data_IF_756424603690
#
_entry.id   IF_756424603690
#
_cell.length_a   1.000
_cell.length_b   1.000
_cell.length_c   1.000
_cell.angle_alpha   90.00
_cell.angle_beta   90.00
_cell.angle_gamma   90.00
#
_symmetry.space_group_name_H-M   'P 1'
#
loop_
_entity.id
_entity.type
_entity.pdbx_description
1 polymer ?
#
# COMPACT_ATOMS: atom_id res chain seq x y z
N UNK A 1 12.93 -20.26 5.58
CA UNK A 1 13.02 -18.87 5.31
C UNK A 1 12.40 -18.54 4.76
N UNK A 2 11.51 -17.22 4.93
CA UNK A 2 10.63 -16.74 3.66
C UNK A 2 10.46 -15.09 3.17
N UNK A 3 9.92 -14.76 2.41
CA UNK A 3 9.78 -13.77 1.84
C UNK A 3 9.00 -12.98 2.16
N UNK A 4 8.97 -11.44 2.35
CA UNK A 4 8.17 -10.70 2.40
C UNK A 4 7.94 -9.54 1.70
N UNK A 5 6.76 -9.58 1.20
CA UNK A 5 6.15 -9.00 0.00
C UNK A 5 5.02 -7.81 0.42
N UNK A 6 5.42 -6.71 0.10
CA UNK A 6 4.69 -5.39 -0.29
C UNK A 6 4.14 -5.39 -1.63
N UNK A 7 3.23 -4.44 -1.82
CA UNK A 7 2.96 -3.87 -2.87
C UNK A 7 3.06 -1.96 -2.70
N UNK A 8 3.53 -1.64 -3.84
CA UNK A 8 4.22 0.23 -4.00
C UNK A 8 3.37 1.05 -3.24
N UNK A 9 1.70 0.97 -3.13
CA UNK A 9 1.16 1.58 -2.14
C UNK A 9 1.37 1.74 -0.56
N UNK A 10 2.91 0.90 -0.33
CA UNK A 10 3.10 0.82 0.92
C UNK A 10 4.16 1.82 1.15
N UNK A 11 5.01 2.93 0.19
CA UNK A 11 5.55 4.06 0.39
C UNK A 11 6.80 3.66 0.79
N UNK A 12 7.03 2.82 0.81
CA UNK A 12 8.66 2.44 1.86
C UNK A 12 9.84 2.55 0.48
N UNK A 13 10.80 3.59 1.41
CA UNK A 13 11.89 4.17 0.26
C UNK A 13 12.83 2.66 -0.14
N UNK A 14 13.13 2.57 -1.32
CA UNK A 14 13.90 1.64 -2.00
C UNK A 14 15.31 0.85 -0.78
N UNK A 15 16.02 2.41 0.03
CA UNK A 15 16.59 1.96 0.77
C UNK A 15 16.31 0.80 2.17
N UNK A 16 15.11 1.10 2.44
CA UNK A 16 14.35 0.54 3.72
C UNK A 16 14.28 -0.96 3.12
N UNK A 17 13.56 -0.67 1.59
CA UNK A 17 13.29 -2.30 1.07
C UNK A 17 14.72 -3.34 1.52
N UNK A 18 15.49 -2.31 1.05
CA UNK A 18 16.93 -3.35 0.99
C UNK A 18 17.23 -3.88 2.23
N UNK A 19 17.24 -2.99 2.99
CA UNK A 19 17.76 -2.86 4.40
C UNK A 19 17.07 -4.28 5.01
N UNK A 20 15.63 -4.41 5.17
CA UNK A 20 14.65 -4.79 5.83
C UNK A 20 14.11 -6.13 5.19
N UNK A 21 14.72 -6.33 3.76
CA UNK A 21 14.32 -7.56 2.62
C UNK A 21 12.92 -7.46 2.17
N UNK A 22 12.70 -6.43 1.95
CA UNK A 22 11.49 -6.66 1.63
C UNK A 22 11.43 -6.05 0.18
N UNK A 23 10.49 -7.35 -0.22
CA UNK A 23 10.34 -7.33 -2.11
C UNK A 23 8.76 -6.22 -2.48
N UNK A 24 9.07 -5.58 -3.56
CA UNK A 24 7.57 -4.61 -3.44
C UNK A 24 7.01 -4.96 -4.80
N UNK A 25 6.10 -5.35 -5.23
CA UNK A 25 5.41 -5.33 -6.23
C UNK A 25 4.43 -4.10 -6.54
N UNK A 26 5.24 -3.63 -8.15
CA UNK A 26 4.97 -2.30 -8.16
C UNK A 26 3.22 -2.35 -9.18
N UNK A 27 2.54 -1.37 -8.71
CA UNK A 27 1.37 -0.70 -9.26
C UNK A 27 1.74 0.08 -10.75
N UNK A 28 0.83 -0.10 -11.82
CA UNK A 28 0.87 0.21 -13.05
C UNK A 28 0.60 1.78 -12.94
N UNK A 29 0.65 3.36 -12.62
CA UNK A 29 0.12 4.41 -13.26
C UNK A 29 0.25 5.04 -14.85
N UNK A 30 -0.89 5.18 -14.83
CA UNK A 30 -1.17 5.92 -16.09
C UNK A 30 -1.12 7.36 -16.38
N UNK A 31 -0.34 8.20 -16.70
CA UNK A 31 -0.13 9.77 -16.32
C UNK A 31 -0.48 10.02 -17.91
N UNK A 32 -1.34 10.42 -18.12
CA UNK A 32 -1.70 11.16 -19.46
C UNK A 32 -1.31 9.81 -20.51
N UNK A 33 -1.96 9.11 -19.88
CA UNK A 33 -2.12 7.69 -20.98
C UNK A 33 -0.43 6.99 -21.23
N UNK A 34 0.15 7.34 -20.58
CA UNK A 34 1.64 6.75 -20.60
C UNK A 34 1.85 5.92 -19.17
N UNK A 35 2.37 4.82 -19.98
CA UNK A 35 2.83 3.91 -18.29
C UNK A 35 3.92 4.43 -17.55
N UNK A 36 3.73 4.50 -15.76
CA UNK A 36 5.16 5.12 -15.07
C UNK A 36 4.97 3.99 -13.97
N UNK A 37 6.20 3.57 -13.82
CA UNK A 37 6.40 2.41 -12.66
C UNK A 37 6.31 3.42 -11.54
N UNK A 38 5.43 2.66 -10.29
CA UNK A 38 5.53 3.45 -8.72
C UNK A 38 6.83 2.87 -7.92
N UNK A 39 7.36 2.08 -8.09
CA UNK A 39 8.68 2.05 -7.25
C UNK A 39 9.89 1.58 -8.34
N UNK A 40 11.04 1.54 -8.13
CA UNK A 40 12.22 0.95 -8.37
C UNK A 40 13.36 0.90 -7.77
N UNK A 41 13.53 -0.31 -7.39
CA UNK A 41 14.75 -0.54 -6.47
C UNK A 41 15.89 -0.04 -6.15
N UNK A 42 16.49 0.24 -7.37
CA UNK A 42 17.80 1.06 -7.37
C UNK A 42 18.28 2.87 -7.49
N UNK A 43 17.04 2.90 -7.22
CA UNK A 43 16.96 4.66 -7.48
C UNK A 43 17.47 4.83 -5.62
N UNK A 44 18.35 6.11 -5.57
CA UNK A 44 18.70 6.91 -4.83
C UNK A 44 17.84 8.02 -4.21
N UNK A 45 17.79 7.59 -2.64
CA UNK A 45 16.51 8.80 -2.15
C UNK A 45 16.77 10.14 -2.64
N UNK A 46 17.30 10.72 -3.16
CA UNK A 46 17.39 12.32 -4.45
C UNK A 46 16.43 11.75 -5.31
N UNK A 47 16.80 10.56 -5.92
CA UNK A 47 16.67 9.99 -7.41
C UNK A 47 14.88 9.91 -7.08
N UNK A 48 14.33 9.13 -6.47
CA UNK A 48 13.10 9.02 -5.39
C UNK A 48 12.20 10.15 -5.33
N UNK A 49 12.88 11.11 -4.20
CA UNK A 49 12.36 12.65 -4.34
C UNK A 49 12.03 12.97 -5.49
N UNK A 50 13.41 13.91 -6.55
CA UNK A 50 12.99 13.96 -7.82
C UNK A 50 11.71 13.53 -8.61
N UNK A 51 11.25 11.80 -8.90
CA UNK A 51 10.58 11.36 -9.73
C UNK A 51 9.07 11.87 -8.91
N UNK A 52 9.51 11.31 -7.60
CA UNK A 52 7.86 11.69 -6.64
C UNK A 52 7.56 13.20 -7.47
N UNK A 53 8.41 14.20 -7.46
CA UNK A 53 8.34 15.63 -7.41
C UNK A 53 7.88 15.88 -8.91
N UNK A 54 8.19 15.68 -10.00
CA UNK A 54 7.78 15.11 -11.06
C UNK A 54 6.03 14.55 -11.27
N UNK A 55 6.18 13.96 -10.82
CA UNK A 55 4.58 13.31 -11.01
C UNK A 55 4.20 13.48 -10.29
N UNK A 56 3.68 14.40 -8.45
CA UNK A 56 2.91 15.76 -8.25
C UNK A 56 2.64 16.65 -8.96
N UNK A 57 3.85 17.36 -9.60
CA UNK A 57 3.93 18.47 -10.03
C UNK A 57 3.40 18.11 -11.70
N UNK A 58 3.13 17.29 -12.30
CA UNK A 58 2.29 16.70 -13.44
C UNK A 58 0.65 16.74 -13.07
N UNK A 59 0.36 16.46 -11.87
CA UNK A 59 -1.09 15.91 -11.01
C UNK A 59 -1.47 17.34 -11.13
N UNK A 60 -0.48 18.30 -10.22
CA UNK A 60 -1.00 20.03 -9.62
C UNK A 60 -1.04 20.44 -11.57
N UNK A 61 -0.64 20.36 -12.47
CA UNK A 61 -0.34 21.12 -13.55
C UNK A 61 -1.77 20.26 -14.36
N UNK A 62 -2.67 19.29 -14.09
CA UNK A 62 -3.97 18.80 -14.52
C UNK A 62 -3.77 17.52 -14.90
N UNK A 63 -2.41 16.62 -15.35
CA UNK A 63 -2.25 15.66 -15.79
C UNK A 63 -3.54 14.49 -15.03
N UNK A 64 -4.26 13.92 -16.03
CA UNK A 64 -5.10 12.60 -15.56
C UNK A 64 -4.38 11.52 -15.95
N UNK A 65 -4.03 11.21 -13.97
CA UNK A 65 -3.55 9.88 -13.32
C UNK A 65 -4.83 8.94 -13.33
N UNK A 66 -4.60 7.76 -13.94
CA UNK A 66 -5.16 6.59 -13.62
C UNK A 66 -4.26 5.29 -13.01
N UNK A 67 -4.55 4.61 -12.26
CA UNK A 67 -4.00 3.40 -11.31
C UNK A 67 -4.69 2.01 -11.48
N UNK A 68 -3.89 1.41 -11.65
CA UNK A 68 -4.30 -0.08 -12.30
C UNK A 68 -4.07 -1.13 -11.13
N UNK A 69 -4.70 -2.34 -11.20
CA UNK A 69 -4.24 -3.30 -10.23
C UNK A 69 -3.06 -4.11 -10.49
N UNK A 70 -2.13 -4.48 -9.74
CA UNK A 70 -1.50 -5.75 -9.75
C UNK A 70 -2.40 -6.80 -10.80
N UNK A 71 -2.00 -7.40 -11.85
CA UNK A 71 -2.73 -8.53 -12.23
C UNK A 71 -2.58 -9.58 -11.39
N UNK A 72 -3.92 -10.94 -11.27
CA UNK A 72 -3.20 -12.36 -10.35
C UNK A 72 -2.14 -12.84 -11.15
N UNK A 73 -1.70 -12.95 -12.48
CA UNK A 73 -0.80 -13.20 -13.38
C UNK A 73 0.53 -12.68 -12.40
N UNK A 74 1.10 -11.51 -12.63
CA UNK A 74 1.99 -10.88 -12.35
C UNK A 74 1.97 -11.76 -10.59
N UNK A 75 1.11 -11.65 -9.76
CA UNK A 75 1.43 -12.47 -8.24
C UNK A 75 1.33 -13.86 -8.48
N UNK A 76 0.81 -14.47 -9.41
CA UNK A 76 0.86 -16.04 -9.68
C UNK A 76 2.33 -16.25 -10.41
N UNK A 77 3.07 -15.32 -11.08
CA UNK A 77 4.57 -15.31 -11.63
C UNK A 77 5.55 -15.76 -10.20
N UNK A 78 5.42 -14.45 -9.56
CA UNK A 78 6.24 -13.89 -8.14
C UNK A 78 5.54 -15.09 -6.74
N UNK A 79 4.47 -15.27 -7.03
CA UNK A 79 4.73 -16.43 -5.97
C UNK A 79 4.89 -18.04 -6.31
N UNK A 80 4.94 -18.08 -7.10
CA UNK A 80 5.51 -19.37 -8.43
C UNK A 80 7.00 -19.55 -7.47
N UNK A 81 7.55 -18.46 -8.33
CA UNK A 81 9.37 -18.37 -8.15
C UNK A 81 9.22 -18.75 -6.63
N UNK A 82 8.89 -17.82 -5.85
CA UNK A 82 9.50 -18.05 -4.23
C UNK A 82 9.11 -19.44 -3.86
N UNK A 83 8.09 -19.82 -3.63
CA UNK A 83 7.37 -21.13 -3.46
C UNK A 83 8.28 -22.26 -4.62
N UNK A 84 8.72 -21.96 -5.42
CA UNK A 84 9.70 -22.85 -5.73
C UNK A 84 11.09 -23.07 -5.75
N UNK A 85 11.27 -22.00 -4.94
CA UNK A 85 12.76 -21.51 -4.48
C UNK A 85 12.61 -21.79 -3.02
N UNK A 86 11.90 -22.78 -2.27
CA UNK A 86 11.34 -23.58 -1.33
C UNK A 86 11.16 -22.31 0.14
N UNK A 87 10.55 -21.69 -0.48
CA UNK A 87 10.43 -20.12 0.71
C UNK A 87 8.53 -20.40 1.09
N UNK A 88 8.65 -19.77 2.28
CA UNK A 88 7.16 -19.05 2.23
C UNK A 88 6.98 -17.73 2.03
N UNK A 89 5.48 -17.24 1.99
CA UNK A 89 5.39 -15.44 1.30
C UNK A 89 4.43 -15.38 2.15
N UNK A 90 4.87 -13.74 2.99
CA UNK A 90 3.98 -13.11 3.91
C UNK A 90 3.95 -11.95 2.88
N UNK A 91 2.85 -11.77 2.45
CA UNK A 91 2.07 -10.49 1.60
C UNK A 91 1.03 -9.42 2.55
N UNK A 92 1.78 -8.52 2.15
CA UNK A 92 1.05 -7.54 3.10
C UNK A 92 0.26 -6.72 1.75
N UNK A 93 -1.15 -6.36 2.01
CA UNK A 93 -1.79 -5.63 0.66
C UNK A 93 -2.51 -4.50 1.20
N UNK A 94 -2.31 -3.13 0.10
CA UNK A 94 -3.02 -2.08 0.41
C UNK A 94 -4.52 -2.64 0.95
N UNK A 95 -5.31 -1.99 2.18
CA UNK A 95 -6.97 -2.39 2.37
C UNK A 95 -7.74 -2.53 1.42
N UNK A 96 -8.23 -3.93 1.25
CA UNK A 96 -9.04 -4.66 0.18
C UNK A 96 -10.11 -3.76 0.60
N UNK A 97 -10.32 -2.54 1.12
CA UNK A 97 -11.69 -1.78 0.79
C UNK A 97 -11.44 -1.04 0.21
N UNK A 98 -10.43 -0.49 -0.44
CA UNK A 98 -9.70 1.04 -0.85
C UNK A 98 -8.79 0.42 -2.45
N UNK A 99 -8.69 -0.63 -2.26
CA UNK A 99 -8.02 -2.02 -3.59
C UNK A 99 -8.69 -2.98 -3.92
N UNK A 100 -8.52 -3.32 -4.52
CA UNK A 100 -8.61 -4.92 -5.60
C UNK A 100 -7.49 -6.16 -5.48
N UNK A 101 -6.46 -5.27 -4.76
CA UNK A 101 -5.08 -5.95 -5.12
C UNK A 101 -5.28 -7.46 -4.38
N UNK A 102 -5.35 -7.29 -2.62
CA UNK A 102 -5.59 -8.17 -2.03
C UNK A 102 -6.83 -9.22 -2.88
N UNK A 103 -7.50 -8.51 -3.40
CA UNK A 103 -8.22 -10.30 -3.90
C UNK A 103 -7.40 -10.56 -5.68
N UNK A 104 -6.77 -9.74 -6.49
CA UNK A 104 -5.53 -10.39 -7.23
C UNK A 104 -4.45 -11.68 -6.54
N UNK A 105 -4.25 -11.01 -5.21
CA UNK A 105 -3.26 -11.95 -4.30
C UNK A 105 -3.96 -13.03 -4.50
N UNK A 106 -5.20 -13.05 -3.67
CA UNK A 106 -5.28 -14.09 -2.89
C UNK A 106 -5.92 -15.23 -3.99
N UNK A 107 -6.55 -15.03 -5.93
CA UNK A 107 -6.57 -15.68 -6.61
C UNK A 107 -5.29 -16.40 -7.00
N UNK A 108 -4.10 -15.63 -6.58
CA UNK A 108 -3.07 -16.01 -6.79
C UNK A 108 -2.39 -16.88 -6.41
N UNK A 109 -2.50 -16.71 -4.76
CA UNK A 109 -2.20 -17.80 -4.15
C UNK A 109 -3.01 -18.99 -3.48
N UNK A 110 -4.44 -18.29 -4.34
CA UNK A 110 -4.97 -20.00 -4.01
C UNK A 110 -4.17 -20.98 -5.51
N UNK A 111 -4.44 -20.49 -6.73
CA UNK A 111 -3.45 -21.03 -8.05
C UNK A 111 -2.09 -21.78 -7.37
N UNK A 112 -1.66 -20.93 -6.90
CA UNK A 112 -0.14 -21.37 -6.50
C UNK A 112 0.10 -22.71 -5.67
N UNK A 113 -0.96 -22.05 -4.81
CA UNK A 113 -0.85 -23.54 -3.67
C UNK A 113 -1.42 -24.79 -4.28
N UNK A 114 -2.20 -24.78 -4.67
CA UNK A 114 -3.28 -25.76 -5.85
C UNK A 114 -2.49 -26.75 -6.47
N UNK A 115 -1.12 -25.77 -7.22
CA UNK A 115 -0.36 -26.53 -8.08
C UNK A 115 0.90 -26.69 -7.81
N UNK A 116 1.62 -26.31 -6.73
CA UNK A 116 3.01 -26.43 -6.22
C UNK A 116 3.40 -26.28 -5.24
N UNK A 117 2.52 -25.84 -3.74
CA UNK A 117 2.66 -25.78 -2.73
C UNK A 117 3.60 -26.45 -1.91
N UNK A 118 4.16 -27.47 -2.46
CA UNK A 118 5.37 -28.51 -1.69
C UNK A 118 5.30 -28.01 -0.23
N UNK A 119 4.60 -28.20 0.39
CA UNK A 119 4.23 -27.80 2.16
C UNK A 119 4.66 -26.29 2.57
N UNK A 120 5.24 -25.52 1.46
CA UNK A 120 5.29 -23.98 1.60
C UNK A 120 3.79 -23.17 1.69
N UNK A 121 4.00 -22.48 1.98
CA UNK A 121 2.67 -21.41 2.59
C UNK A 121 2.70 -20.34 2.14
N UNK A 122 1.92 -19.52 1.91
CA UNK A 122 1.47 -17.69 1.27
C UNK A 122 0.43 -17.35 2.50
N UNK A 123 0.66 -16.52 3.19
CA UNK A 123 0.11 -15.87 4.29
C UNK A 123 -0.53 -14.02 3.17
N UNK A 124 -1.55 -14.08 3.50
CA UNK A 124 -1.78 -12.76 2.86
C UNK A 124 -2.83 -11.47 3.99
N UNK A 125 -1.70 -10.36 4.40
CA UNK A 125 -2.45 -9.72 5.63
C UNK A 125 -3.00 -8.54 4.79
N UNK A 126 -4.02 -8.53 5.60
CA UNK A 126 -4.97 -7.14 4.81
C UNK A 126 -4.58 -6.08 5.97
N UNK A 127 -3.80 -4.99 5.71
CA UNK A 127 -3.07 -4.36 5.99
C UNK A 127 -4.30 -2.97 6.90
N UNK A 128 -5.60 -3.39 6.36
CA UNK A 128 -6.95 -2.41 6.88
C UNK A 128 -5.87 -0.79 7.11
N UNK A 129 -5.25 -0.24 6.21
CA UNK A 129 -4.39 0.71 6.19
C UNK A 129 -3.67 1.07 4.66
N UNK A 130 -3.20 2.06 4.37
CA UNK A 130 -2.32 2.78 3.40
C UNK A 130 -0.96 3.34 3.27
N UNK A 131 -0.56 3.32 2.69
CA UNK A 131 0.54 4.05 2.63
C UNK A 131 1.96 3.55 3.55
N UNK A 132 2.27 4.67 4.64
CA UNK A 132 3.06 4.09 5.47
C UNK A 132 2.75 3.11 6.81
N UNK A 133 1.32 2.93 6.76
CA UNK A 133 0.59 2.04 7.74
C UNK A 133 0.95 0.85 6.98
N UNK A 134 0.67 0.08 5.98
CA UNK A 134 0.90 -0.68 4.96
C UNK A 134 2.44 -1.24 5.06
N UNK A 135 3.63 -0.49 5.04
CA UNK A 135 4.92 -0.46 4.91
C UNK A 135 5.36 -0.93 6.29
N UNK A 136 4.37 0.39 7.40
CA UNK A 136 4.95 -0.44 8.76
C UNK A 136 4.82 -1.70 9.41
N UNK A 137 3.97 -2.67 8.79
CA UNK A 137 3.79 -3.80 9.21
C UNK A 137 4.57 -4.99 8.43
N UNK A 138 5.07 -4.21 7.41
CA UNK A 138 6.21 -5.09 6.80
C UNK A 138 7.39 -4.69 7.35
N UNK A 139 7.61 -4.28 7.61
CA UNK A 139 8.98 -3.38 8.87
C UNK A 139 9.16 -4.24 9.95
N UNK A 140 7.94 -4.44 10.66
CA UNK A 140 7.73 -4.96 12.23
C UNK A 140 7.86 -6.36 11.29
N UNK A 141 7.01 -7.24 10.72
CA UNK A 141 7.24 -8.53 10.52
C UNK A 141 8.83 -9.21 10.09
N UNK A 142 9.71 -8.16 9.27
CA UNK A 142 10.77 -8.12 8.97
C UNK A 142 11.53 -8.03 10.02
N UNK A 143 11.65 -7.25 11.05
CA UNK A 143 11.98 -7.19 12.24
C UNK A 143 11.96 -8.50 13.29
N UNK A 144 10.58 -9.07 13.51
CA UNK A 144 10.56 -10.37 13.62
C UNK A 144 11.38 -11.75 13.08
N UNK A 145 11.31 -11.50 11.90
CA UNK A 145 12.25 -12.67 11.00
C UNK A 145 13.49 -12.59 11.38
N UNK A 146 14.00 -11.03 11.64
CA UNK A 146 15.78 -11.18 12.02
C UNK A 146 15.72 -11.35 13.39
N UNK A 147 14.72 -11.67 14.47
CA UNK A 147 14.48 -11.77 15.92
C UNK A 147 14.68 -13.56 16.00
N UNK A 148 14.49 -14.19 14.35
CA UNK A 148 14.30 -15.66 14.32
C UNK A 148 13.43 -16.18 15.00
N UNK A 149 12.11 -15.48 14.44
CA UNK A 149 10.78 -15.95 14.90
C UNK A 149 10.57 -17.55 13.55
N UNK A 150 9.95 -18.12 13.87
CA UNK A 150 9.28 -18.66 12.58
C UNK A 150 8.43 -18.05 11.79
N UNK A 151 8.16 -18.40 10.73
CA UNK A 151 7.06 -17.75 9.66
C UNK A 151 5.36 -18.02 10.28
N UNK A 152 5.33 -19.13 11.10
CA UNK A 152 3.75 -19.03 11.34
C UNK A 152 3.83 -17.90 12.81
N UNK A 153 4.49 -18.17 13.58
CA UNK A 153 4.61 -16.87 14.82
C UNK A 153 4.49 -15.68 14.22
N UNK A 154 5.32 -15.33 13.10
CA UNK A 154 5.33 -14.01 12.55
C UNK A 154 3.95 -13.42 12.14
N UNK A 155 3.87 -14.15 11.06
CA UNK A 155 2.05 -14.32 10.56
C UNK A 155 1.26 -14.05 11.56
N UNK A 156 0.76 -15.24 12.68
CA UNK A 156 0.09 -15.01 13.75
C UNK A 156 -0.24 -13.81 14.22
N UNK A 157 1.36 -13.31 14.55
CA UNK A 157 1.47 -12.00 16.04
C UNK A 157 0.85 -10.98 14.74
N UNK A 158 1.54 -10.82 13.81
CA UNK A 158 1.41 -9.61 12.49
C UNK A 158 -0.44 -9.27 12.34
N UNK A 159 -0.74 -10.26 11.76
CA UNK A 159 -2.45 -9.94 11.66
C UNK A 159 -2.86 -9.68 12.43
N UNK A 160 -2.51 -9.65 14.25
CA UNK A 160 -3.05 -8.83 14.95
C UNK A 160 -3.22 -7.24 15.01
N UNK A 161 -1.68 -6.96 14.29
CA UNK A 161 -1.34 -5.43 14.19
C UNK A 161 -2.23 -4.29 13.38
N UNK A 162 -2.95 -4.77 12.45
CA UNK A 162 -3.70 -3.86 11.29
C UNK A 162 -4.91 -3.00 12.61
N UNK A 163 -5.66 -3.93 13.34
CA UNK A 163 -6.39 -3.29 14.27
C UNK A 163 -5.70 -2.00 15.00
N UNK A 164 -4.50 -2.28 15.35
CA UNK A 164 -4.04 -1.31 16.64
C UNK A 164 -3.50 -0.20 15.66
N UNK A 165 -2.94 0.13 14.21
CA UNK A 165 -2.71 0.92 13.78
C UNK A 165 -3.55 2.01 13.51
N UNK A 166 -2.99 3.38 13.66
CA UNK A 166 -3.99 4.40 13.84
C UNK A 166 -3.37 5.69 12.28
N UNK A 167 -4.05 5.39 11.12
CA UNK A 167 -3.42 5.98 10.26
C UNK A 167 -4.64 7.79 9.65
N UNK A 168 -3.47 8.36 10.30
CA UNK A 168 -4.12 10.03 10.17
C UNK A 168 -3.20 10.34 9.11
N UNK A 169 -4.66 10.97 8.47
CA UNK A 169 -3.91 11.72 7.18
C UNK A 169 -4.58 13.43 6.85
N UNK A 170 -3.72 14.15 6.02
CA UNK A 170 -4.72 14.99 5.16
C UNK A 170 -4.40 15.10 3.53
N UNK A 171 -5.22 15.65 2.91
CA UNK A 171 -5.37 15.78 1.48
C UNK A 171 -5.52 16.99 1.34
N UNK A 172 -4.49 17.60 0.13
CA UNK A 172 -4.99 19.46 -0.25
C UNK A 172 -6.39 19.60 -0.82
N UNK A 173 -6.93 18.36 -1.54
CA UNK A 173 -7.99 18.74 -2.30
C UNK A 173 -8.51 17.21 -2.70
N UNK A 174 -9.87 17.78 -1.66
CA UNK A 174 -10.69 16.02 -1.36
C UNK A 174 -11.33 15.69 -2.94
N UNK A 175 -11.29 16.29 -3.59
CA UNK A 175 -11.90 16.36 -5.24
C UNK A 175 -11.32 14.81 -5.92
N UNK A 176 -9.82 14.91 -5.69
CA UNK A 176 -8.96 13.63 -5.88
C UNK A 176 -9.63 12.12 -5.29
N UNK A 177 -9.84 12.54 -3.94
CA UNK A 177 -10.55 10.99 -3.84
C UNK A 177 -11.87 10.42 -3.84
N UNK A 178 -12.47 12.01 -4.20
CA UNK A 178 -14.21 11.85 -4.15
C UNK A 178 -13.89 11.09 -6.03
N UNK A 179 -13.28 11.42 -6.82
CA UNK A 179 -13.14 10.93 -8.29
C UNK A 179 -12.71 9.72 -8.25
N UNK A 180 -12.39 8.74 -7.25
CA UNK A 180 -11.82 7.50 -7.31
C UNK A 180 -12.59 6.63 -6.42
N UNK A 181 -13.59 7.77 -5.74
CA UNK A 181 -14.84 6.66 -4.47
C UNK A 181 -14.08 6.02 -3.72
N UNK A 182 -13.10 6.29 -3.11
CA UNK A 182 -12.23 5.82 -1.86
C UNK A 182 -12.67 6.26 -1.07
N UNK A 183 -13.28 7.77 -1.07
CA UNK A 183 -13.80 8.14 0.19
C UNK A 183 -15.15 7.47 0.64
N UNK A 184 -15.38 7.11 1.80
CA UNK A 184 -16.49 6.27 2.27
C UNK A 184 -17.70 7.14 2.81
N UNK A 185 -18.90 7.30 2.44
CA UNK A 185 -20.24 8.00 3.10
C UNK A 185 -20.20 9.73 3.37
N UNK A 186 -19.30 10.57 1.95
CA UNK A 186 -19.06 11.80 2.02
C UNK A 186 -19.47 12.32 0.59
N UNK A 187 -20.16 11.99 -0.27
CA UNK A 187 -21.30 12.24 -0.98
C UNK A 187 -22.04 13.91 -1.01
N UNK A 188 -22.02 14.05 0.22
CA UNK A 188 -22.94 15.50 0.55
C UNK A 188 -21.41 16.17 0.88
N UNK A 189 -20.48 15.86 1.10
CA UNK A 189 -19.31 16.59 1.54
C UNK A 189 -18.57 17.92 0.20
N UNK A 190 -18.72 17.11 -0.98
CA UNK A 190 -18.42 17.69 -1.99
C UNK A 190 -18.45 19.07 -2.80
N UNK A 191 -19.71 19.66 -2.18
CA UNK A 191 -20.30 20.48 -2.91
C UNK A 191 -19.69 21.53 -2.16
N UNK A 192 -19.29 21.69 -0.43
CA UNK A 192 -18.17 22.92 -0.24
C UNK A 192 -17.37 23.35 0.81
N UNK A 193 -16.20 22.32 -0.26
CA UNK A 193 -14.93 22.14 0.39
C UNK A 193 -13.44 22.75 -0.16
N UNK A 194 -13.79 23.95 -0.54
CA UNK A 194 -12.79 24.79 -1.85
C UNK A 194 -12.03 24.94 -0.40
N UNK A 195 -12.34 24.93 0.86
CA UNK A 195 -11.93 26.11 1.65
C UNK A 195 -11.42 24.97 3.23
N UNK A 196 -11.89 23.72 3.03
CA UNK A 196 -11.74 22.99 4.28
C UNK A 196 -10.92 21.80 4.56
N UNK A 197 -9.94 21.78 5.33
CA UNK A 197 -8.49 21.09 4.91
C UNK A 197 -8.97 19.77 6.02
N UNK A 198 -9.76 18.78 5.50
CA UNK A 198 -10.45 17.42 6.00
C UNK A 198 -8.67 17.03 7.32
N UNK A 199 -9.21 16.03 8.22
CA UNK A 199 -8.02 15.32 8.53
C UNK A 199 -8.90 14.06 8.39
N UNK A 200 -8.56 13.05 7.57
CA UNK A 200 -8.67 11.88 7.56
C UNK A 200 -8.47 10.72 8.23
N UNK A 201 -8.79 9.37 8.37
CA UNK A 201 -8.01 8.15 9.10
C UNK A 201 -8.65 7.11 8.03
N UNK A 202 -7.81 5.92 8.92
CA UNK A 202 -8.36 4.58 8.39
C UNK A 202 -9.79 4.76 9.13
N UNK A 203 -11.23 3.75 8.64
CA UNK A 203 -11.97 2.89 9.80
C UNK A 203 -11.38 1.76 10.79
N UNK A 204 -11.88 0.97 11.10
CA UNK A 204 -11.87 -0.19 11.84
C UNK A 204 -11.66 -1.54 10.60
N UNK A 205 -12.39 -1.24 9.38
CA UNK A 205 -13.08 -1.94 8.42
C UNK A 205 -11.44 -1.17 7.32
N UNK A 206 -10.97 -0.40 7.36
CA UNK A 206 -10.47 -0.52 6.44
C UNK A 206 -10.03 0.83 4.97
N UNK A 207 -11.94 1.11 5.38
CA UNK A 207 -12.04 2.17 4.64
C UNK A 207 -11.47 3.78 4.65
N UNK A 208 -11.22 4.70 4.15
CA UNK A 208 -11.15 6.13 4.30
C UNK A 208 -12.25 7.03 4.78
N UNK A 209 -12.04 7.25 6.23
CA UNK A 209 -13.11 8.30 6.58
C UNK A 209 -12.79 9.42 6.93
N UNK A 210 -13.43 10.80 7.05
CA UNK A 210 -13.58 11.47 7.52
C UNK A 210 -13.54 11.73 9.16
N UNK A 211 -12.46 12.11 9.91
CA UNK A 211 -12.02 12.47 11.21
C UNK A 211 -12.63 13.63 11.95
N UNK A 212 -12.34 14.33 11.60
CA UNK A 212 -12.77 15.85 11.82
C UNK A 212 -12.57 16.66 10.80
N UNK A 213 -13.10 17.71 10.99
CA UNK A 213 -13.23 19.01 10.02
C UNK A 213 -12.61 19.94 10.81
N UNK A 214 -11.00 20.39 9.86
CA UNK A 214 -10.44 21.75 10.76
C UNK A 214 -10.77 22.93 9.32
N UNK A 215 -11.30 24.14 10.24
CA UNK A 215 -11.70 25.21 9.28
C UNK A 215 -10.08 25.77 9.59
N UNK A 216 -10.46 26.69 8.16
CA UNK A 216 -8.73 27.46 7.69
C UNK A 216 -8.61 28.63 9.15
N UNK A 217 -7.64 27.90 10.42
CA UNK A 217 -7.68 29.22 11.14
C UNK A 217 -6.22 29.80 10.50
N UNK A 218 -6.64 31.21 10.46
CA UNK A 218 -5.71 32.20 9.95
C UNK A 218 -4.55 32.23 10.93
N UNK A 219 -4.03 30.72 11.13
CA UNK A 219 -2.59 30.96 11.88
C UNK A 219 -1.48 31.43 11.19
N UNK A 220 -1.72 32.40 11.21
CA UNK A 220 -0.14 33.28 10.69
C UNK A 220 0.92 32.59 12.34
N UNK A 221 1.85 31.96 10.93
CA UNK A 221 3.14 31.26 11.59
C UNK A 221 4.03 32.43 11.46
N UNK A 222 4.46 32.88 12.77
CA UNK A 222 5.55 33.99 12.71
C UNK A 222 6.85 33.11 12.98
#
# INVERSE_FOLDING_TARGET
>A
MFEIIVDSAANIPAELCKKYKIKVLSFVNLVNGKEMTCFEPDLTPEQERAKGKEYYDAIREGAEVKTGLISSGIFEDTFREIIEADKDILYFSLSKNISGNYNSARVAADAVLDDCSNGRKIRLVDSLNASLGQGLLAIYASEMREKGMSFDEVADTIETYPARLNGVFTVGNLKYLARTGRLSGTTALVGNMLSIKPILRGSKDGYIVQFRKCSRSKSRIK
#
